data_IF_954037378976
#
_entry.id   IF_954037378976
#
_cell.length_a   1.000
_cell.length_b   1.000
_cell.length_c   1.000
_cell.angle_alpha   90.00
_cell.angle_beta   90.00
_cell.angle_gamma   90.00
#
_symmetry.space_group_name_H-M   'P 1'
#
loop_
_entity.id
_entity.type
_entity.pdbx_description
1 polymer ?
#
# COMPACT_ATOMS: atom_id res chain seq x y z
N UNK A 1 -17.48 -5.06 24.62
CA UNK A 1 -17.42 -4.77 23.08
C UNK A 1 -16.16 -5.59 22.85
N UNK A 2 -15.95 -6.81 21.49
CA UNK A 2 -14.77 -7.24 20.86
C UNK A 2 -14.19 -5.91 20.17
N UNK A 3 -13.34 -5.95 20.07
CA UNK A 3 -12.81 -4.52 19.01
C UNK A 3 -12.58 -4.62 17.42
N UNK A 4 -13.91 -4.67 17.20
CA UNK A 4 -14.25 -4.35 16.13
C UNK A 4 -13.46 -3.98 14.87
N UNK A 5 -13.00 -3.32 14.06
CA UNK A 5 -11.64 -3.13 13.03
C UNK A 5 -12.81 -2.15 12.39
N UNK A 6 -13.24 -0.55 12.60
CA UNK A 6 -13.74 -0.13 12.10
C UNK A 6 -13.19 0.28 10.66
N UNK A 7 -12.26 0.63 10.61
CA UNK A 7 -11.81 0.97 9.31
C UNK A 7 -12.02 -0.25 7.89
N UNK A 8 -11.94 -1.52 8.66
CA UNK A 8 -12.35 -2.78 7.95
C UNK A 8 -14.28 -2.61 7.68
N UNK A 9 -14.80 -2.56 8.42
CA UNK A 9 -16.19 -2.60 8.29
C UNK A 9 -16.37 -1.28 7.05
N UNK A 10 -15.99 -0.50 7.34
CA UNK A 10 -16.21 0.54 6.28
C UNK A 10 -15.86 0.81 4.88
N UNK A 11 -14.66 -0.17 4.83
CA UNK A 11 -14.60 -0.15 3.42
C UNK A 11 -15.07 -1.40 2.94
N UNK A 12 -15.28 -2.22 3.32
CA UNK A 12 -16.46 -3.22 3.11
C UNK A 12 -17.69 -2.68 2.56
N UNK A 13 -18.47 -1.99 3.60
CA UNK A 13 -19.82 -1.42 3.71
C UNK A 13 -19.51 -0.37 2.56
N UNK A 14 -18.69 0.23 2.44
CA UNK A 14 -18.69 1.16 0.73
C UNK A 14 -18.60 0.55 -0.52
N UNK A 15 -18.05 -0.51 -0.42
CA UNK A 15 -17.79 -1.53 -1.65
C UNK A 15 -19.05 -2.19 -1.89
N UNK A 16 -20.02 -2.71 -1.05
CA UNK A 16 -21.26 -2.95 -1.08
C UNK A 16 -22.62 -1.88 -1.44
N UNK A 17 -22.51 -0.70 -0.38
CA UNK A 17 -22.94 0.21 -1.17
C UNK A 17 -22.85 0.94 -2.48
N UNK A 18 -21.88 0.87 -3.24
CA UNK A 18 -21.47 1.61 -4.64
C UNK A 18 -22.02 0.21 -5.60
N UNK A 19 -21.95 -1.41 -5.43
CA UNK A 19 -22.38 -2.07 -5.84
C UNK A 19 -24.03 -1.76 -6.33
N UNK A 20 -23.87 -2.20 -7.88
CA UNK A 20 -25.40 -1.98 -8.85
C UNK A 20 -26.22 -3.38 -7.71
N UNK A 21 -25.25 -4.55 -7.60
CA UNK A 21 -25.97 -5.17 -6.43
C UNK A 21 -25.56 -5.54 -5.54
N UNK A 22 -26.27 -5.13 -4.78
CA UNK A 22 -25.25 -5.38 -3.00
C UNK A 22 -25.26 -6.67 -2.43
N UNK A 23 -26.28 -7.87 -2.69
CA UNK A 23 -26.13 -9.05 -2.35
C UNK A 23 -25.57 -9.79 -2.89
N UNK A 24 -24.94 -9.74 -4.10
CA UNK A 24 -23.87 -10.37 -4.87
C UNK A 24 -22.67 -10.02 -4.06
N UNK A 25 -22.37 -8.32 -3.50
CA UNK A 25 -20.95 -8.33 -3.48
C UNK A 25 -21.13 -8.70 -2.14
N UNK A 26 -21.91 -8.86 -1.34
CA UNK A 26 -22.04 -9.42 -0.19
C UNK A 26 -21.50 -11.06 0.03
N UNK A 27 -21.86 -11.47 -0.97
CA UNK A 27 -21.72 -13.20 -1.39
C UNK A 27 -20.02 -13.25 -1.90
N UNK A 28 -19.63 -11.91 -2.66
CA UNK A 28 -17.91 -12.19 -3.04
C UNK A 28 -17.14 -12.32 -2.07
N UNK A 29 -17.75 -11.27 -0.87
CA UNK A 29 -16.53 -11.19 0.34
C UNK A 29 -16.59 -12.08 1.55
N UNK A 30 -18.00 -13.09 1.44
CA UNK A 30 -18.32 -14.10 1.92
C UNK A 30 -17.36 -15.02 1.60
N UNK A 31 -17.17 -15.59 -0.15
CA UNK A 31 -16.62 -16.37 -1.01
C UNK A 31 -15.45 -16.06 -0.78
N UNK A 32 -14.16 -14.85 -0.94
CA UNK A 32 -13.06 -14.39 -0.52
C UNK A 32 -12.77 -14.70 0.55
N UNK A 33 -13.45 -14.86 1.57
CA UNK A 33 -12.98 -14.85 3.03
C UNK A 33 -12.93 -15.95 3.22
N UNK A 34 -13.42 -17.61 2.23
CA UNK A 34 -13.70 -18.89 2.36
C UNK A 34 -14.90 -19.10 3.25
N UNK A 35 -15.76 -18.35 3.90
CA UNK A 35 -16.87 -18.50 5.02
C UNK A 35 -17.83 -19.38 4.31
N UNK A 36 -18.19 -20.46 5.02
CA UNK A 36 -19.72 -21.33 4.97
C UNK A 36 -20.68 -20.38 4.72
N UNK A 37 -21.96 -20.39 4.15
CA UNK A 37 -23.07 -19.47 3.99
C UNK A 37 -23.43 -19.80 5.72
N UNK A 38 -23.99 -20.96 5.91
CA UNK A 38 -24.28 -21.99 7.38
C UNK A 38 -23.73 -21.05 8.49
N UNK A 39 -21.86 -21.53 8.36
CA UNK A 39 -21.14 -20.83 9.25
C UNK A 39 -21.75 -19.18 9.92
N UNK A 40 -21.86 -18.34 9.03
CA UNK A 40 -22.57 -16.75 8.81
C UNK A 40 -23.78 -16.64 9.46
N UNK A 41 -24.89 -17.71 8.70
CA UNK A 41 -26.23 -17.63 9.03
C UNK A 41 -26.30 -17.65 10.50
N UNK A 42 -25.75 -18.87 11.19
CA UNK A 42 -25.54 -19.16 12.58
C UNK A 42 -24.84 -17.90 13.25
N UNK A 43 -23.71 -17.31 13.06
CA UNK A 43 -23.42 -16.12 13.60
C UNK A 43 -24.64 -14.77 13.55
N UNK A 44 -25.29 -14.79 12.21
CA UNK A 44 -26.22 -13.56 12.09
C UNK A 44 -27.41 -14.25 12.93
N UNK A 45 -27.75 -15.20 13.58
CA UNK A 45 -28.82 -15.99 14.32
C UNK A 45 -30.11 -15.93 13.26
N UNK A 46 -29.87 -16.34 11.97
CA UNK A 46 -31.12 -16.63 10.73
C UNK A 46 -30.43 -18.07 9.95
N UNK A 47 -31.80 -18.21 9.35
CA UNK A 47 -31.44 -19.32 8.78
C UNK A 47 -30.71 -19.37 7.33
N UNK A 48 -30.36 -20.39 7.11
CA UNK A 48 -29.17 -20.55 6.00
C UNK A 48 -30.09 -19.80 4.43
N UNK A 49 -31.21 -20.24 4.71
CA UNK A 49 -32.18 -20.18 3.32
C UNK A 49 -32.10 -18.35 3.37
N UNK A 50 -32.45 -17.68 4.10
CA UNK A 50 -32.76 -16.25 4.57
C UNK A 50 -31.56 -15.35 3.90
N UNK A 51 -30.33 -16.00 4.61
CA UNK A 51 -29.03 -15.40 3.83
C UNK A 51 -28.99 -15.44 2.24
N UNK A 52 -28.98 -16.67 1.78
CA UNK A 52 -28.79 -17.02 0.63
C UNK A 52 -30.25 -16.24 -0.24
N UNK A 53 -31.06 -15.95 -0.24
CA UNK A 53 -32.11 -15.07 -0.55
C UNK A 53 -31.50 -13.41 -0.96
N UNK A 54 -30.33 -13.13 0.17
CA UNK A 54 -29.97 -12.01 -0.01
C UNK A 54 -28.69 -12.24 -0.85
N UNK A 55 -28.10 -13.04 -0.76
CA UNK A 55 -27.31 -13.34 -1.77
C UNK A 55 -27.27 -13.55 -3.13
N UNK A 56 -28.13 -14.07 -3.38
CA UNK A 56 -28.81 -14.92 -5.01
C UNK A 56 -29.71 -13.30 -5.34
N UNK A 57 -29.71 -12.31 -4.50
CA UNK A 57 -30.48 -11.10 -5.24
C UNK A 57 -32.05 -11.14 -5.18
N UNK A 58 -32.25 -12.45 -4.88
CA UNK A 58 -33.88 -12.56 -4.67
C UNK A 58 -34.60 -11.09 -3.64
N UNK A 59 -34.00 -11.16 -3.11
CA UNK A 59 -34.01 -9.57 -1.89
C UNK A 59 -33.20 -8.33 -2.40
N UNK A 60 -33.97 -8.22 -3.35
CA UNK A 60 -33.09 -6.97 -4.39
C UNK A 60 -32.39 -5.56 -3.38
N UNK A 61 -32.75 -5.36 -2.31
CA UNK A 61 -32.13 -4.23 -1.49
C UNK A 61 -31.89 -3.91 0.33
N UNK A 62 -30.73 -5.06 0.42
CA UNK A 62 -30.74 -5.41 1.47
C UNK A 62 -30.54 -4.00 2.43
N UNK A 63 -31.16 -4.12 3.84
CA UNK A 63 -31.41 -3.47 4.96
C UNK A 63 -30.16 -3.05 4.96
N UNK A 64 -29.93 -1.50 5.50
CA UNK A 64 -28.21 -1.03 6.16
C UNK A 64 -28.20 -2.11 7.58
N UNK A 65 -29.31 -2.83 8.25
CA UNK A 65 -28.99 -2.98 9.50
C UNK A 65 -28.42 -4.58 9.21
N UNK A 66 -29.09 -5.61 8.10
CA UNK A 66 -28.69 -6.66 7.55
C UNK A 66 -27.04 -6.50 7.27
N UNK A 67 -26.74 -5.48 6.21
CA UNK A 67 -25.49 -5.52 6.05
C UNK A 67 -24.58 -5.19 6.86
N UNK A 68 -24.16 -4.58 7.77
CA UNK A 68 -24.03 -4.21 9.33
C UNK A 68 -23.50 -5.47 9.52
N UNK A 69 -24.40 -6.17 10.49
CA UNK A 69 -24.81 -7.70 10.79
C UNK A 69 -24.15 -8.59 9.94
N UNK A 70 -24.29 -8.64 8.47
CA UNK A 70 -23.72 -9.20 8.08
C UNK A 70 -22.38 -9.45 7.54
N UNK A 71 -21.09 -7.80 7.97
CA UNK A 71 -20.32 -7.03 7.68
C UNK A 71 -19.41 -7.51 9.25
N UNK A 72 -19.88 -7.13 10.09
CA UNK A 72 -19.66 -7.54 11.18
C UNK A 72 -19.41 -8.98 12.13
N UNK A 73 -20.34 -10.00 11.08
CA UNK A 73 -20.29 -11.42 11.11
C UNK A 73 -19.17 -11.82 10.07
N UNK A 74 -19.04 -11.47 9.49
CA UNK A 74 -17.87 -11.66 8.14
C UNK A 74 -16.69 -11.75 9.51
N UNK A 75 -16.33 -10.50 9.87
CA UNK A 75 -15.47 -9.71 10.66
C UNK A 75 -14.62 -10.89 11.70
N UNK A 76 -15.58 -10.92 12.56
CA UNK A 76 -15.74 -11.70 13.69
C UNK A 76 -14.91 -12.90 13.41
N UNK A 77 -15.54 -14.15 12.67
CA UNK A 77 -15.58 -15.02 12.00
C UNK A 77 -14.41 -15.27 11.38
N UNK A 78 -13.85 -14.56 10.76
CA UNK A 78 -12.17 -14.44 10.38
C UNK A 78 -11.24 -14.13 10.92
N UNK A 79 -11.69 -13.28 11.97
CA UNK A 79 -10.72 -13.23 13.59
C UNK A 79 -9.98 -14.48 14.17
N UNK A 80 -11.32 -15.17 14.29
CA UNK A 80 -11.12 -16.44 15.20
C UNK A 80 -10.61 -17.32 14.15
N UNK A 81 -10.89 -17.73 12.65
CA UNK A 81 -10.42 -18.77 11.66
C UNK A 81 -9.14 -18.27 11.22
N UNK A 82 -8.55 -17.46 10.13
CA UNK A 82 -7.63 -17.40 9.51
C UNK A 82 -7.56 -15.73 9.06
N UNK A 83 -7.70 -14.77 9.64
CA UNK A 83 -6.49 -12.88 9.61
C UNK A 83 -6.62 -13.03 8.64
N UNK A 84 -7.38 -13.34 7.34
CA UNK A 84 -7.67 -13.73 5.82
C UNK A 84 -7.96 -12.05 5.46
N UNK A 85 -8.82 -11.66 6.16
CA UNK A 85 -9.52 -10.11 6.24
C UNK A 85 -8.01 -8.63 6.07
N UNK A 86 -7.70 -9.36 7.23
CA UNK A 86 -6.08 -8.46 7.36
C UNK A 86 -5.27 -8.80 6.11
N UNK A 87 -5.36 -9.67 5.71
CA UNK A 87 -3.93 -10.27 4.99
C UNK A 87 -4.91 -9.55 3.48
N UNK A 88 -6.72 -9.80 3.36
CA UNK A 88 -6.78 -9.48 1.17
C UNK A 88 -6.94 -7.43 1.44
N UNK A 89 -7.02 -7.17 2.90
CA UNK A 89 -6.80 -5.62 2.89
C UNK A 89 -5.46 -5.03 3.15
N UNK A 90 -4.41 -5.91 3.48
CA UNK A 90 -3.15 -5.37 3.79
C UNK A 90 -2.49 -5.52 1.92
N UNK A 91 -3.46 -6.84 1.47
CA UNK A 91 -2.92 -7.33 -0.04
C UNK A 91 -4.01 -6.59 -1.02
N UNK A 92 -4.29 -5.25 -0.26
CA UNK A 92 -3.99 -4.77 -1.39
C UNK A 92 -2.53 -4.05 -1.97
N UNK A 93 -2.51 -5.31 -2.91
CA UNK A 93 -0.56 -4.85 -3.12
C UNK A 93 -0.70 -2.94 -3.78
N UNK A 94 -0.41 -2.07 -2.83
CA UNK A 94 0.01 -0.84 -3.17
C UNK A 94 1.33 -0.61 -3.66
N UNK A 95 1.22 -0.99 -4.51
CA UNK A 95 2.70 -0.05 -5.31
C UNK A 95 3.41 0.76 -4.06
N UNK A 96 2.60 1.93 -3.67
CA UNK A 96 3.11 2.59 -2.81
C UNK A 96 2.80 2.36 -1.70
N UNK A 97 3.61 2.01 -0.86
CA UNK A 97 3.80 1.34 0.90
C UNK A 97 3.70 2.79 1.81
N UNK A 98 3.94 4.20 1.22
CA UNK A 98 3.75 5.12 2.48
C UNK A 98 3.95 6.47 1.75
N UNK A 99 3.05 7.13 1.81
CA UNK A 99 3.47 8.51 0.98
C UNK A 99 3.14 9.94 2.47
N UNK A 100 3.93 10.24 2.11
CA UNK A 100 3.91 11.47 2.74
C UNK A 100 4.37 13.07 2.54
N UNK A 101 4.18 13.73 2.89
CA UNK A 101 4.77 15.02 2.89
C UNK A 101 5.59 15.73 4.08
N UNK A 102 6.45 16.24 4.41
CA UNK A 102 7.37 16.73 5.60
C UNK A 102 6.56 18.02 5.61
N UNK A 103 6.51 18.84 7.19
CA UNK A 103 5.94 20.10 7.46
C UNK A 103 7.54 21.03 7.23
N UNK A 104 8.12 20.60 7.19
CA UNK A 104 9.53 21.97 6.66
C UNK A 104 10.27 20.67 5.75
N UNK A 105 10.97 21.16 5.03
CA UNK A 105 11.88 20.45 4.09
C UNK A 105 13.22 20.13 5.03
N UNK A 106 14.01 19.31 5.20
CA UNK A 106 14.93 18.54 5.46
C UNK A 106 15.95 18.30 4.46
N UNK A 107 17.06 18.12 4.75
CA UNK A 107 18.36 18.24 3.82
C UNK A 107 18.45 16.68 3.75
N UNK A 108 19.04 16.31 2.25
CA UNK A 108 19.68 15.00 2.29
C UNK A 108 20.34 14.53 3.17
N UNK A 109 20.88 15.03 3.74
CA UNK A 109 22.31 14.89 4.76
C UNK A 109 21.07 14.49 6.28
N UNK A 110 20.35 15.03 6.60
CA UNK A 110 19.48 14.98 7.72
C UNK A 110 18.50 13.85 7.74
N UNK A 111 18.05 13.82 6.18
CA UNK A 111 17.94 12.32 6.30
C UNK A 111 18.48 10.93 5.45
N UNK A 112 19.73 11.09 5.54
CA UNK A 112 20.91 10.03 5.16
C UNK A 112 21.39 9.42 6.60
N UNK A 113 20.94 10.54 8.35
CA UNK A 113 21.20 10.56 9.07
C UNK A 113 20.10 9.34 9.44
N UNK A 114 19.10 9.86 9.71
CA UNK A 114 17.85 9.63 10.09
C UNK A 114 17.42 7.75 9.79
N UNK A 115 17.73 7.68 8.51
CA UNK A 115 17.46 6.28 7.92
C UNK A 115 18.76 5.41 7.70
N UNK A 116 19.57 5.88 8.26
CA UNK A 116 21.08 5.06 7.60
C UNK A 116 21.14 4.56 6.56
N UNK A 117 21.47 5.49 5.72
CA UNK A 117 21.66 5.50 4.28
C UNK A 117 23.13 5.52 3.68
N UNK A 118 23.71 4.73 3.21
CA UNK A 118 25.06 4.58 2.79
C UNK A 118 25.26 5.23 1.21
N UNK A 119 25.75 6.30 1.05
CA UNK A 119 25.41 7.06 -0.12
C UNK A 119 26.42 6.65 -1.54
N UNK A 120 25.32 6.48 -2.53
CA UNK A 120 26.77 6.01 -3.85
C UNK A 120 27.22 6.73 -4.68
N UNK A 121 25.84 7.89 -4.77
CA UNK A 121 26.54 8.96 -5.56
C UNK A 121 26.03 10.32 -4.64
N UNK A 122 26.58 11.69 -5.54
CA UNK A 122 26.27 13.12 -4.64
C UNK A 122 26.37 13.51 -3.35
N UNK A 123 27.58 12.97 -3.16
CA UNK A 123 28.34 13.77 -1.47
C UNK A 123 28.17 14.95 -1.69
N UNK A 124 28.60 15.32 -2.95
CA UNK A 124 28.16 17.26 -3.33
C UNK A 124 26.88 17.45 -2.92
N UNK A 125 26.06 16.73 -2.96
CA UNK A 125 24.82 17.56 -2.74
C UNK A 125 23.68 17.14 -1.92
N UNK A 126 24.48 16.98 -0.93
CA UNK A 126 23.47 16.60 0.20
C UNK A 126 22.86 17.45 1.15
N UNK A 127 23.06 18.78 0.64
CA UNK A 127 22.18 20.05 1.42
C UNK A 127 21.06 19.91 0.70
N UNK A 128 21.00 19.26 -0.40
CA UNK A 128 19.47 19.25 -1.37
C UNK A 128 18.17 19.03 -0.52
N UNK A 129 17.48 20.36 -0.57
CA UNK A 129 16.17 20.22 0.33
C UNK A 129 15.08 18.87 -0.25
N UNK A 130 14.61 17.73 0.66
CA UNK A 130 13.55 17.26 0.09
C UNK A 130 12.26 17.42 1.72
N UNK A 131 11.56 17.62 0.20
CA UNK A 131 9.58 18.26 0.58
C UNK A 131 9.02 16.43 1.22
N UNK A 132 8.99 15.41 0.85
CA UNK A 132 8.20 14.58 1.11
C UNK A 132 8.90 12.92 0.95
N UNK A 133 8.19 11.87 1.36
CA UNK A 133 8.82 10.83 0.97
C UNK A 133 7.46 9.73 0.19
N UNK A 134 7.65 8.99 -0.86
CA UNK A 134 7.45 7.46 -0.83
C UNK A 134 8.12 6.47 -0.79
N UNK A 135 7.78 5.21 -0.26
CA UNK A 135 8.03 3.86 -0.31
C UNK A 135 7.01 3.33 -1.13
N UNK A 136 7.87 2.57 -2.44
CA UNK A 136 7.30 2.13 -3.12
C UNK A 136 7.58 0.46 -3.09
N UNK A 137 7.05 -0.44 -3.20
CA UNK A 137 7.65 -2.30 -3.62
C UNK A 137 7.70 -2.03 -5.14
N UNK A 138 9.03 -2.17 -5.45
CA UNK A 138 9.44 -1.93 -6.66
C UNK A 138 8.79 -3.29 -7.69
N UNK A 139 8.83 -4.21 -7.66
CA UNK A 139 7.76 -5.27 -7.88
C UNK A 139 6.74 -4.95 -8.59
N UNK A 140 5.36 -4.74 -7.39
CA UNK A 140 4.71 -4.43 -7.55
C UNK A 140 3.92 -3.05 -7.84
N UNK A 141 4.97 -2.29 -8.34
CA UNK A 141 5.20 -0.33 -9.44
C UNK A 141 5.32 -1.43 -10.85
N UNK A 142 5.98 -2.53 -10.68
CA UNK A 142 6.10 -2.47 -12.40
C UNK A 142 4.33 -3.21 -12.98
N UNK A 143 4.06 -3.92 -12.14
CA UNK A 143 2.83 -5.03 -12.40
C UNK A 143 1.41 -3.77 -12.24
N UNK A 144 1.62 -2.87 -11.42
CA UNK A 144 -0.19 -2.38 -11.20
C UNK A 144 0.34 -0.91 -11.63
N UNK A 145 1.44 -0.09 -11.77
CA UNK A 145 1.21 1.40 -12.05
C UNK A 145 1.49 1.56 -13.23
N UNK A 146 1.22 1.87 -14.16
CA UNK A 146 1.68 2.50 -15.58
C UNK A 146 1.01 3.40 -16.14
N UNK A 147 1.55 4.61 -17.34
CA UNK A 147 1.31 5.68 -17.68
C UNK A 147 1.14 6.40 -16.39
N UNK A 148 0.54 7.03 -16.45
CA UNK A 148 -0.26 8.05 -15.43
C UNK A 148 0.00 7.68 -14.28
N UNK A 149 -0.33 6.39 -14.08
CA UNK A 149 -0.65 6.47 -12.41
C UNK A 149 0.82 5.98 -11.90
N UNK A 150 2.11 5.61 -13.02
CA UNK A 150 3.30 5.60 -12.06
C UNK A 150 4.00 7.29 -11.63
N UNK A 151 2.75 8.05 -12.15
CA UNK A 151 3.26 9.94 -11.65
C UNK A 151 2.51 9.91 -10.58
N UNK A 152 1.25 9.06 -9.51
CA UNK A 152 1.55 8.78 -8.08
C UNK A 152 2.69 8.87 -7.33
N UNK A 153 3.46 8.34 -7.80
CA UNK A 153 4.62 7.83 -6.63
C UNK A 153 5.45 9.47 -6.53
N UNK A 154 5.02 10.57 -7.29
CA UNK A 154 5.26 11.82 -6.91
C UNK A 154 4.75 12.77 -5.94
N UNK A 155 3.67 12.08 -5.38
CA UNK A 155 2.79 12.51 -4.62
C UNK A 155 2.50 14.42 -4.56
N UNK A 156 2.62 15.26 -3.99
CA UNK A 156 2.16 16.59 -4.01
C UNK A 156 3.46 17.19 -4.86
N UNK A 157 4.68 16.82 -4.67
CA UNK A 157 5.95 17.44 -5.42
C UNK A 157 6.78 16.73 -5.61
N UNK A 158 7.76 16.94 -7.13
CA UNK A 158 8.96 16.27 -7.60
C UNK A 158 10.47 16.05 -6.65
N UNK A 159 10.31 16.90 -5.47
CA UNK A 159 11.02 17.39 -4.46
C UNK A 159 11.50 16.55 -3.64
N UNK A 160 11.10 15.25 -3.54
CA UNK A 160 11.16 14.07 -2.75
C UNK A 160 12.05 13.44 -3.11
N UNK A 161 12.28 12.51 -2.02
CA UNK A 161 12.85 11.25 -1.77
C UNK A 161 11.96 9.94 -2.43
N UNK A 162 11.96 9.43 -3.57
CA UNK A 162 11.76 7.67 -2.99
C UNK A 162 12.01 6.80 -2.62
N UNK A 163 11.63 5.58 -1.83
CA UNK A 163 12.58 4.46 -1.35
C UNK A 163 11.59 3.46 -2.06
N UNK A 164 13.10 2.58 -2.67
CA UNK A 164 12.01 1.52 -3.57
C UNK A 164 12.59 -0.20 -2.78
N UNK A 165 11.56 -0.89 -2.12
CA UNK A 165 11.64 -1.95 -1.65
C UNK A 165 11.63 -2.96 -2.30
N UNK A 166 12.66 -4.03 -1.86
CA UNK A 166 11.90 -5.49 -2.70
C UNK A 166 12.82 -5.26 -4.22
N UNK A 167 14.36 -4.50 -4.36
CA UNK A 167 14.74 -4.22 -4.99
C UNK A 167 16.04 -5.35 -5.10
N UNK A 168 16.06 -6.07 -6.41
CA UNK A 168 17.12 -6.78 -6.61
C UNK A 168 18.79 -6.51 -6.99
N UNK A 169 19.08 -5.61 -8.04
CA UNK A 169 20.41 -5.17 -8.34
C UNK A 169 20.08 -3.36 -8.26
N UNK A 170 19.03 -3.08 -8.36
CA UNK A 170 18.90 -1.39 -8.74
C UNK A 170 18.87 -0.75 -9.89
N UNK A 171 18.70 -1.80 -11.38
CA UNK A 171 18.81 -1.38 -12.01
C UNK A 171 17.17 -0.61 -12.74
N UNK A 172 15.96 -1.27 -12.39
CA UNK A 172 14.65 -1.68 -12.84
C UNK A 172 13.99 -0.14 -12.14
N UNK A 173 14.18 0.07 -10.37
CA UNK A 173 14.03 1.60 -10.40
C UNK A 173 14.53 2.86 -11.01
N UNK A 174 16.00 2.52 -11.34
CA UNK A 174 16.13 4.10 -12.42
C UNK A 174 15.84 3.71 -13.65
N UNK A 175 16.08 2.95 -14.28
CA UNK A 175 15.36 2.83 -15.52
C UNK A 175 14.04 3.60 -15.57
N UNK A 176 13.27 3.00 -14.46
CA UNK A 176 11.28 3.76 -14.18
C UNK A 176 11.88 4.87 -14.55
N UNK A 177 12.48 5.10 -13.62
CA UNK A 177 12.92 6.76 -13.43
C UNK A 177 13.02 7.80 -14.37
N UNK A 178 14.35 6.88 -15.36
CA UNK A 178 14.79 7.61 -16.73
C UNK A 178 14.04 7.78 -17.15
N UNK A 179 12.81 6.71 -17.81
CA UNK A 179 11.96 6.94 -19.02
C UNK A 179 10.66 8.03 -18.21
N UNK A 180 10.80 8.20 -17.04
CA UNK A 180 9.81 9.37 -16.65
C UNK A 180 10.41 10.76 -16.79
N UNK A 181 9.15 11.76 -16.72
CA UNK A 181 9.02 12.82 -17.49
C UNK A 181 9.70 13.72 -15.60
N UNK A 182 9.37 13.09 -15.00
CA UNK A 182 9.42 14.09 -13.32
C UNK A 182 10.35 13.03 -13.00
N UNK A 183 11.43 13.72 -12.17
CA UNK A 183 12.86 13.02 -11.82
C UNK A 183 12.55 13.51 -10.09
N UNK A 184 12.65 12.63 -9.28
CA UNK A 184 13.15 13.20 -7.95
C UNK A 184 14.29 13.38 -7.81
N UNK A 185 14.58 14.17 -6.36
CA UNK A 185 16.09 14.85 -5.77
C UNK A 185 16.59 13.60 -5.27
N UNK A 186 16.01 12.35 -4.97
CA UNK A 186 16.84 11.54 -4.19
C UNK A 186 15.99 9.77 -4.10
N UNK A 187 16.80 9.18 -4.79
CA UNK A 187 16.84 7.99 -4.98
C UNK A 187 17.09 6.69 -3.43
N UNK A 188 16.20 5.94 -2.65
CA UNK A 188 16.92 4.82 -1.86
C UNK A 188 16.47 3.64 -2.57
N UNK A 189 17.66 2.86 -2.33
CA UNK A 189 17.12 1.36 -2.48
C UNK A 189 17.46 0.73 -1.13
N UNK A 190 16.41 -0.05 -0.67
CA UNK A 190 16.42 -0.87 0.37
C UNK A 190 16.33 -2.62 0.28
N UNK A 191 17.57 -2.86 0.63
CA UNK A 191 17.60 -4.26 0.82
C UNK A 191 19.04 -4.63 0.03
N UNK A 192 19.16 -4.57 -0.77
CA UNK A 192 20.22 -5.23 -2.23
C UNK A 192 21.36 -5.44 -1.54
N UNK A 193 22.50 -6.37 -1.76
CA UNK A 193 23.63 -6.34 -1.32
C UNK A 193 24.57 -6.02 -1.99
N UNK A 194 24.10 -6.02 -3.76
CA UNK A 194 25.07 -5.18 -4.63
C UNK A 194 24.21 -4.37 -5.74
N UNK A 195 24.87 -3.30 -6.07
CA UNK A 195 24.35 -2.45 -6.84
C UNK A 195 25.01 -2.80 -8.19
N UNK A 196 24.62 -2.47 -8.96
CA UNK A 196 24.62 -2.87 -10.71
C UNK A 196 25.13 -1.18 -11.34
N UNK A 197 26.27 -1.01 -12.01
CA UNK A 197 26.81 0.00 -11.80
C UNK A 197 26.04 1.09 -12.67
N UNK A 198 25.19 0.07 -13.52
CA UNK A 198 24.39 1.07 -14.46
C UNK A 198 23.48 2.40 -13.88
N UNK A 199 22.75 1.25 -12.68
CA UNK A 199 22.05 1.87 -11.75
C UNK A 199 22.56 3.32 -11.18
N UNK A 200 24.02 3.30 -10.61
CA UNK A 200 24.52 4.62 -10.46
C UNK A 200 24.67 5.68 -11.57
N UNK A 201 25.61 5.07 -13.02
CA UNK A 201 25.57 6.01 -13.58
C UNK A 201 24.18 6.70 -14.22
N UNK A 202 23.19 5.84 -14.23
CA UNK A 202 21.78 6.70 -14.50
C UNK A 202 21.63 7.59 -13.60
N UNK A 203 21.99 7.39 -11.90
CA UNK A 203 21.36 8.59 -10.81
C UNK A 203 22.22 9.81 -11.48
N UNK A 204 23.72 9.40 -11.25
CA UNK A 204 24.35 10.72 -12.18
C UNK A 204 23.99 10.86 -13.06
N UNK A 205 23.50 10.89 -14.44
CA UNK A 205 22.86 11.34 -15.46
C UNK A 205 21.62 12.39 -15.34
N UNK A 206 21.01 11.96 -14.35
CA UNK A 206 19.72 12.74 -13.92
C UNK A 206 20.02 13.19 -12.97
N UNK A 207 21.04 13.88 -12.29
CA UNK A 207 21.59 14.64 -11.06
C UNK A 207 20.52 14.31 -10.00
N UNK A 208 20.49 13.07 -9.47
CA UNK A 208 19.64 11.99 -8.71
C UNK A 208 20.92 11.99 -7.63
N UNK A 209 20.58 11.70 -6.35
CA UNK A 209 21.33 11.58 -5.20
C UNK A 209 20.77 10.10 -5.11
N UNK A 210 21.06 8.82 -5.11
CA UNK A 210 21.41 7.39 -5.05
C UNK A 210 21.87 7.03 -3.70
N UNK A 211 20.96 5.92 -3.12
CA UNK A 211 21.43 6.03 -1.19
C UNK A 211 20.92 4.23 -1.78
N UNK A 212 21.97 3.54 -0.30
CA UNK A 212 21.28 1.85 -0.19
C UNK A 212 20.84 2.29 1.49
N UNK A 213 19.85 1.29 1.90
CA UNK A 213 19.66 1.23 3.15
C UNK A 213 19.58 -0.24 3.35
N UNK A 214 19.61 -0.92 4.49
CA UNK A 214 19.88 -2.13 4.73
C UNK A 214 18.80 -1.94 6.01
N UNK A 215 18.11 -1.12 7.06
CA UNK A 215 17.30 -0.53 7.63
C UNK A 215 16.03 -1.94 7.39
N UNK A 216 15.30 -2.26 8.84
CA UNK A 216 14.48 -2.66 8.74
C UNK A 216 12.90 -1.45 7.82
N UNK A 217 12.42 -1.84 7.22
CA UNK A 217 11.01 -1.35 6.54
C UNK A 217 10.15 -0.77 7.31
N UNK A 218 9.66 -1.49 8.48
CA UNK A 218 8.79 -0.73 9.49
C UNK A 218 9.75 0.60 10.32
N UNK A 219 10.54 0.44 10.44
CA UNK A 219 11.46 1.67 11.34
C UNK A 219 11.68 2.82 10.55
N UNK A 220 11.84 2.32 8.76
CA UNK A 220 11.90 3.46 8.31
C UNK A 220 11.26 4.28 7.96
N UNK A 221 9.64 3.24 7.63
CA UNK A 221 8.52 3.70 7.99
C UNK A 221 7.80 4.68 9.12
N UNK A 222 8.35 4.26 10.26
CA UNK A 222 7.92 4.94 11.47
C UNK A 222 8.96 5.94 11.63
N UNK A 223 10.12 6.16 11.43
CA UNK A 223 11.08 7.22 11.52
C UNK A 223 10.39 8.42 10.53
N UNK A 224 9.82 8.20 9.38
CA UNK A 224 9.57 8.97 7.99
C UNK A 224 8.38 9.59 8.56
N UNK A 225 7.27 8.93 9.50
CA UNK A 225 6.01 9.35 9.92
C UNK A 225 5.95 10.48 10.75
N UNK A 226 7.09 10.73 11.23
CA UNK A 226 7.19 11.68 12.66
C UNK A 226 8.47 12.94 11.90
N UNK A 227 8.60 12.85 10.67
CA UNK A 227 9.05 14.10 10.26
C UNK A 227 8.16 14.87 9.40
#
# INVERSE_FOLDING_TARGET
MENIDLEIVAKIAGNVVISNNPGEMLKIWRKRLKIKQIVLARKMKISPSVLSDYESGRRYSPGIIFIKRYIEGLVIIDKSNNKTLNRLLKEDHSAILGIGEFKKPISAEKLKKIINIDILNGDDRLDTKIHGYTIVDSINTIYMLSGIDFYKIFGATTERVLIFTRVGIGRSPLVAIRVSQLKPRMVILHGPNEIDKLAVDLADKDKIILGLTRDNENKIKEKLMKL
#
